data_IF_104391534907
#
_entry.id   IF_104391534907
#
_cell.length_a   1.000
_cell.length_b   1.000
_cell.length_c   1.000
_cell.angle_alpha   90.00
_cell.angle_beta   90.00
_cell.angle_gamma   90.00
#
_symmetry.space_group_name_H-M   'P 1'
#
loop_
_entity.id
_entity.type
_entity.pdbx_description
1 polymer ?
#
# COMPACT_ATOMS: atom_id res chain seq x y z
N UNK A 1 4.27 4.89 1.71
CA UNK A 1 3.69 4.05 0.47
C UNK A 1 3.67 2.52 0.82
N UNK A 2 2.48 2.17 0.38
CA UNK A 2 2.27 0.52 0.29
C UNK A 2 2.92 -0.65 -0.63
N UNK A 3 4.16 -1.34 -0.31
CA UNK A 3 4.53 -2.16 -1.03
C UNK A 3 3.87 -3.11 -1.50
N UNK A 4 3.18 -3.58 -2.77
CA UNK A 4 2.59 -4.50 -3.54
C UNK A 4 3.08 -5.65 -3.29
N UNK A 5 4.41 -5.70 -4.53
CA UNK A 5 5.01 -6.79 -4.58
C UNK A 5 5.25 -7.47 -3.47
N UNK A 6 5.34 -8.63 -3.35
CA UNK A 6 5.50 -9.97 -2.26
C UNK A 6 6.92 -10.34 -2.12
N UNK A 7 6.86 -10.21 -0.76
CA UNK A 7 8.60 -10.46 0.02
C UNK A 7 9.66 -11.44 -1.07
N UNK A 8 8.71 -12.63 -1.50
CA UNK A 8 10.17 -13.94 -1.93
C UNK A 8 10.43 -13.13 -2.92
N UNK A 9 9.67 -12.28 -4.14
CA UNK A 9 10.01 -11.10 -4.97
C UNK A 9 10.41 -10.58 -4.69
N UNK A 10 10.14 -9.19 -3.91
CA UNK A 10 10.60 -7.90 -3.39
C UNK A 10 12.26 -8.45 -3.37
N UNK A 11 12.52 -9.02 -2.52
CA UNK A 11 13.89 -9.45 -1.97
C UNK A 11 14.90 -10.54 -2.76
N UNK A 12 14.18 -10.45 -4.05
CA UNK A 12 15.32 -10.59 -5.15
C UNK A 12 15.04 -9.93 -6.47
N UNK A 13 14.51 -8.32 -6.88
CA UNK A 13 14.26 -7.75 -7.68
C UNK A 13 14.59 -6.33 -7.36
N UNK A 14 15.00 -5.61 -8.34
CA UNK A 14 15.61 -4.25 -8.87
C UNK A 14 14.68 -2.98 -7.78
N UNK A 15 13.55 -3.28 -7.92
CA UNK A 15 12.02 -2.62 -8.57
C UNK A 15 11.35 -3.23 -7.86
N UNK A 16 9.91 -2.51 -7.39
CA UNK A 16 8.75 -3.10 -6.83
C UNK A 16 7.58 -1.99 -6.93
N UNK A 17 6.61 -2.41 -6.80
CA UNK A 17 5.00 -1.89 -7.24
C UNK A 17 4.61 -1.57 -6.02
N UNK A 18 4.77 -0.33 -6.01
CA UNK A 18 3.89 0.60 -4.75
C UNK A 18 2.37 1.15 -4.84
N UNK A 19 1.29 1.70 -3.96
CA UNK A 19 0.05 2.52 -4.00
C UNK A 19 1.01 3.49 -3.23
N UNK A 20 0.82 4.85 -3.62
CA UNK A 20 0.91 6.15 -2.98
C UNK A 20 -0.19 6.48 -1.31
N UNK A 21 0.38 6.70 -0.19
CA UNK A 21 -0.46 7.42 0.55
C UNK A 21 -0.66 9.03 0.57
N UNK A 22 -1.94 8.88 1.20
CA UNK A 22 -2.10 10.18 1.55
C UNK A 22 -3.00 10.72 2.07
N UNK A 23 -2.94 11.76 3.14
CA UNK A 23 -3.79 12.06 4.04
C UNK A 23 -5.47 12.56 3.65
N UNK A 24 -5.37 13.03 2.06
CA UNK A 24 -6.61 13.12 1.67
C UNK A 24 -7.60 11.67 1.45
N UNK A 25 -8.93 12.07 2.04
CA UNK A 25 -9.75 11.32 1.98
C UNK A 25 -10.47 11.55 1.01
N UNK A 26 -11.04 10.40 -0.12
CA UNK A 26 -11.94 10.92 -1.15
C UNK A 26 -13.41 10.06 -1.46
N UNK A 27 -12.80 8.77 -0.65
CA UNK A 27 -14.19 7.76 -0.28
C UNK A 27 -14.45 6.81 -1.64
N UNK A 28 -13.39 6.96 -2.14
CA UNK A 28 -13.32 6.16 -3.60
C UNK A 28 -13.18 4.43 -3.01
N UNK A 29 -13.86 3.72 -4.40
CA UNK A 29 -13.77 2.00 -4.02
C UNK A 29 -12.19 1.80 -4.19
N UNK A 30 -11.16 2.48 -4.79
CA UNK A 30 -10.05 2.62 -5.23
C UNK A 30 -9.14 3.11 -3.83
N UNK A 31 -9.57 3.59 -2.94
CA UNK A 31 -8.78 3.97 -1.31
C UNK A 31 -8.65 2.95 -0.31
N UNK A 32 -7.94 2.47 0.44
CA UNK A 32 -8.17 1.80 1.77
C UNK A 32 -7.64 2.60 2.17
N UNK A 33 -8.57 3.48 3.71
CA UNK A 33 -8.13 4.27 5.09
C UNK A 33 -7.54 3.14 5.73
N UNK A 34 -6.31 3.86 6.21
CA UNK A 34 -6.02 3.35 7.62
C UNK A 34 -5.33 4.27 8.61
N UNK A 35 -5.77 3.38 9.64
CA UNK A 35 -6.11 4.08 10.74
C UNK A 35 -4.53 4.02 12.00
N UNK A 36 -4.22 5.15 12.79
CA UNK A 36 -3.12 5.21 13.35
C UNK A 36 -2.98 3.85 14.65
N UNK A 37 -4.63 4.41 15.31
CA UNK A 37 -4.68 2.86 16.52
C UNK A 37 -5.07 1.13 15.69
N UNK A 38 -5.17 1.32 14.49
CA UNK A 38 -5.83 0.12 14.03
C UNK A 38 -4.20 -0.59 13.08
N UNK A 39 -3.86 -0.03 12.54
CA UNK A 39 -2.98 -0.62 11.12
C UNK A 39 -1.40 0.05 11.64
N UNK A 40 -0.77 0.51 12.80
CA UNK A 40 0.53 0.49 13.13
C UNK A 40 0.78 1.52 12.34
N UNK A 41 0.37 2.58 12.06
CA UNK A 41 0.88 3.55 10.96
C UNK A 41 0.75 5.11 11.87
N UNK A 42 1.87 6.35 11.74
CA UNK A 42 1.88 7.15 12.59
C UNK A 42 0.68 7.90 12.46
N UNK A 43 0.13 8.42 11.94
CA UNK A 43 -1.19 8.80 11.26
C UNK A 43 -2.15 8.33 10.73
N UNK A 44 -3.14 8.68 10.32
CA UNK A 44 -4.58 8.48 9.80
C UNK A 44 -4.32 8.55 8.39
N UNK A 45 -4.40 8.03 7.62
CA UNK A 45 -4.46 8.03 6.29
C UNK A 45 -5.05 7.12 5.38
N UNK A 46 -4.57 7.40 4.01
CA UNK A 46 -5.11 6.68 2.89
C UNK A 46 -4.61 5.64 1.78
N UNK A 47 -4.34 4.94 1.32
CA UNK A 47 -3.88 3.94 0.30
C UNK A 47 -4.18 4.56 -1.01
N UNK A 48 -4.04 5.04 -1.94
CA UNK A 48 -4.29 5.31 -3.05
C UNK A 48 -4.22 4.42 -4.13
N UNK A 49 -4.92 3.35 -4.37
CA UNK A 49 -4.49 2.65 -5.46
C UNK A 49 -4.72 2.57 -6.56
N UNK A 50 -5.38 4.01 -7.34
CA UNK A 50 -5.31 4.76 -8.38
C UNK A 50 -3.93 5.37 -8.60
N UNK A 51 -3.26 5.33 -7.74
CA UNK A 51 -2.01 6.00 -8.05
C UNK A 51 -0.87 5.18 -7.89
N UNK A 52 -0.53 4.42 -8.67
CA UNK A 52 0.79 3.32 -8.13
C UNK A 52 1.93 3.52 -8.98
N UNK A 53 2.98 3.44 -8.36
CA UNK A 53 4.13 3.30 -8.90
C UNK A 53 5.48 2.50 -9.10
N UNK A 54 6.35 1.68 -9.99
CA UNK A 54 7.43 1.29 -9.64
C UNK A 54 8.61 1.94 -9.58
N UNK A 55 9.12 1.61 -8.27
CA UNK A 55 10.29 2.32 -7.43
C UNK A 55 11.61 1.49 -7.35
N UNK A 56 12.50 2.00 -7.65
CA UNK A 56 13.93 0.97 -7.06
C UNK A 56 13.62 1.13 -5.90
N UNK A 57 14.16 -0.33 -5.20
CA UNK A 57 14.63 -1.01 -3.96
C UNK A 57 15.39 0.59 -3.12
N UNK A 58 16.34 0.70 -3.82
CA UNK A 58 17.18 1.85 -3.23
C UNK A 58 16.46 3.10 -2.73
N UNK A 59 15.27 3.26 -3.37
CA UNK A 59 13.69 4.31 -2.77
C UNK A 59 13.66 3.90 -1.40
N UNK A 60 13.89 2.87 -0.99
CA UNK A 60 13.40 2.89 0.64
C UNK A 60 14.58 2.46 1.49
N UNK A 61 14.10 3.39 2.74
CA UNK A 61 15.17 3.67 3.74
C UNK A 61 14.77 2.61 5.04
N UNK A 62 13.57 2.62 5.21
CA UNK A 62 13.15 1.90 6.37
C UNK A 62 11.82 1.44 6.49
N UNK A 63 11.09 0.44 6.83
CA UNK A 63 9.87 -0.24 7.00
C UNK A 63 9.40 0.61 8.29
N UNK A 64 8.32 1.15 7.98
CA UNK A 64 7.50 2.10 9.53
C UNK A 64 6.79 1.14 9.77
N UNK A 65 6.30 0.49 9.22
CA UNK A 65 4.98 -0.67 9.79
C UNK A 65 4.51 -1.37 8.79
N UNK A 66 4.01 -2.64 9.26
CA UNK A 66 3.45 -4.14 8.20
C UNK A 66 2.10 -4.10 8.68
N UNK A 67 0.98 -4.21 7.20
CA UNK A 67 -0.18 -4.12 7.70
C UNK A 67 -0.13 -5.65 7.59
N UNK A 68 -1.06 -5.88 8.86
CA UNK A 68 -2.07 -6.97 9.23
C UNK A 68 -2.65 -8.10 7.74
N UNK A 69 -2.41 -9.68 7.92
CA UNK A 69 -2.82 -9.95 6.90
C UNK A 69 -4.42 -10.25 6.58
N UNK A 70 -5.58 -10.18 7.91
CA UNK A 70 -6.36 -9.45 6.85
C UNK A 70 -6.44 -7.69 6.62
N UNK A 71 -6.03 -7.14 6.51
CA UNK A 71 -5.74 -6.05 6.38
C UNK A 71 -4.89 -5.41 5.08
N UNK A 72 -3.95 -6.69 4.39
CA UNK A 72 -3.58 -7.15 3.36
C UNK A 72 -4.53 -7.76 2.04
N UNK A 73 -5.45 -8.45 3.02
CA UNK A 73 -6.15 -9.46 2.19
C UNK A 73 -7.45 -7.97 1.24
N UNK A 74 -7.59 -6.86 2.55
CA UNK A 74 -8.91 -5.66 1.96
C UNK A 74 -7.91 -4.60 0.80
N UNK A 75 -6.12 -4.61 1.06
CA UNK A 75 -6.01 -3.90 0.29
C UNK A 75 -5.85 -5.06 -1.57
N UNK A 76 -5.62 -6.07 -1.83
CA UNK A 76 -5.69 -6.59 -2.55
C UNK A 76 -7.20 -6.63 -2.86
N UNK A 77 -8.25 -6.66 -2.16
CA UNK A 77 -9.78 -6.19 -3.03
C UNK A 77 -9.74 -5.02 -3.35
N UNK A 78 -9.00 -4.30 -2.67
CA UNK A 78 -8.98 -2.31 -3.13
C UNK A 78 -8.29 -2.27 -4.39
N UNK A 79 -7.15 -3.02 -4.29
CA UNK A 79 -6.32 -2.97 -5.88
C UNK A 79 -7.01 -3.54 -7.15
N UNK A 80 -7.99 -4.72 -6.74
CA UNK A 80 -8.87 -5.19 -7.75
C UNK A 80 -10.19 -4.67 -8.20
N UNK A 81 -10.45 -3.90 -7.02
CA UNK A 81 -11.76 -2.83 -7.76
C UNK A 81 -11.41 -1.92 -8.34
N UNK A 82 -9.96 -1.09 -7.96
CA UNK A 82 -9.34 -0.06 -8.89
C UNK A 82 -8.99 -0.25 -10.02
N UNK A 83 -8.39 -1.75 -10.39
CA UNK A 83 -7.40 -1.90 -11.79
C UNK A 83 -9.10 -2.81 -12.63
N UNK A 84 -10.55 -2.79 -11.91
CA UNK A 84 -11.31 -4.25 -12.69
C UNK A 84 -10.75 -5.43 -12.93
N UNK A 85 -9.96 -5.89 -12.26
CA UNK A 85 -9.02 -7.12 -12.43
C UNK A 85 -10.25 -8.33 -11.99
#
# INVERSE_FOLDING_TARGET
MLVLTRDPVAGGIASVVVAALTRTRRQLVSELPLSAGRDDVPTDCVVNFDNLHTLPRTAFRRRVATLSAPRMAQACQTLRDATGC
#
